data_IF_629551736277
#
_entry.id   IF_629551736277
#
_cell.length_a   1.000
_cell.length_b   1.000
_cell.length_c   1.000
_cell.angle_alpha   90.00
_cell.angle_beta   90.00
_cell.angle_gamma   90.00
#
_symmetry.space_group_name_H-M   'P 1'
#
loop_
_entity.id
_entity.type
_entity.pdbx_description
1 polymer ?
#
# COMPACT_ATOMS: atom_id res chain seq x y z
N UNK A 1 21.94 3.68 -10.99
CA UNK A 1 22.40 2.82 -9.89
C UNK A 1 21.16 2.67 -8.71
N UNK A 2 20.52 2.48 -8.38
CA UNK A 2 19.75 1.86 -7.05
C UNK A 2 19.89 1.57 -5.35
N UNK A 3 19.88 2.40 -4.76
CA UNK A 3 20.42 1.87 -3.37
C UNK A 3 20.02 0.39 -2.89
N UNK A 4 21.03 -0.31 -2.49
CA UNK A 4 20.97 -1.97 -2.39
C UNK A 4 19.96 -1.97 -1.25
N UNK A 5 20.25 -1.21 -0.21
CA UNK A 5 20.17 -1.32 1.27
C UNK A 5 18.76 -1.09 1.49
N UNK A 6 17.91 0.22 0.65
CA UNK A 6 16.54 0.17 0.51
C UNK A 6 16.13 -0.64 -0.17
N UNK A 7 16.41 -1.18 -1.72
CA UNK A 7 15.49 -2.05 -2.30
C UNK A 7 15.91 -3.57 -1.00
N UNK A 8 16.51 -3.97 -0.43
CA UNK A 8 16.80 -5.38 0.39
C UNK A 8 15.60 -4.89 1.77
N UNK A 9 15.39 -3.70 1.92
CA UNK A 9 14.52 -3.19 3.16
C UNK A 9 13.25 -3.13 2.66
N UNK A 10 12.53 -2.73 1.53
CA UNK A 10 11.93 -2.79 0.51
C UNK A 10 10.93 -4.39 0.73
N UNK A 11 11.96 -4.60 0.14
CA UNK A 11 11.97 -6.23 -0.22
C UNK A 11 11.06 -7.15 0.77
N UNK A 12 11.81 -7.01 2.15
CA UNK A 12 11.51 -7.51 3.47
C UNK A 12 9.97 -6.87 3.89
N UNK A 13 9.98 -5.67 4.18
CA UNK A 13 8.90 -5.25 4.20
C UNK A 13 7.72 -5.74 3.60
N UNK A 14 7.99 -5.97 1.99
CA UNK A 14 6.51 -6.20 1.70
C UNK A 14 6.33 -7.41 1.81
N UNK A 15 7.38 -8.60 2.20
CA UNK A 15 7.41 -9.97 2.79
C UNK A 15 6.65 -9.74 3.78
N UNK A 16 6.78 -9.33 4.48
CA UNK A 16 6.37 -9.34 6.46
C UNK A 16 5.07 -8.38 6.82
N UNK A 17 4.62 -7.69 5.85
CA UNK A 17 3.06 -7.13 5.50
C UNK A 17 2.17 -8.07 5.70
N UNK A 18 2.23 -9.39 4.08
CA UNK A 18 1.41 -10.24 3.55
C UNK A 18 0.45 -10.71 4.56
N UNK A 19 1.40 -10.94 6.42
CA UNK A 19 0.36 -11.93 7.21
C UNK A 19 0.04 -10.63 7.71
N UNK A 20 0.66 -9.54 8.16
CA UNK A 20 -0.37 -8.70 8.81
C UNK A 20 -1.77 -8.10 7.97
N UNK A 21 -1.79 -7.89 6.91
CA UNK A 21 -2.60 -7.52 6.37
C UNK A 21 -3.48 -7.72 5.12
N UNK A 22 -5.04 -7.87 5.09
CA UNK A 22 -5.60 -8.68 4.09
C UNK A 22 -5.64 -8.10 3.18
N UNK A 23 -5.42 -6.60 3.17
CA UNK A 23 -5.38 -5.71 2.13
C UNK A 23 -3.99 -5.90 1.02
N UNK A 24 -2.99 -5.60 2.15
CA UNK A 24 -1.86 -6.36 1.25
C UNK A 24 -1.52 -7.20 0.40
N UNK A 25 -2.35 -8.57 0.95
CA UNK A 25 -2.54 -10.21 0.55
C UNK A 25 -3.13 -9.70 -0.60
N UNK A 26 -4.22 -8.99 -0.33
CA UNK A 26 -5.09 -9.00 -1.69
C UNK A 26 -4.98 -8.30 -3.35
N UNK A 27 -3.83 -7.31 -2.86
CA UNK A 27 -3.13 -6.16 -3.59
C UNK A 27 -1.90 -7.03 -4.40
N UNK A 28 -0.98 -8.23 -3.67
CA UNK A 28 -0.26 -8.78 -4.18
C UNK A 28 -0.59 -9.83 -5.14
N UNK A 29 -2.00 -10.38 -4.55
CA UNK A 29 -2.61 -11.13 -5.22
C UNK A 29 -2.76 -10.93 -6.45
N UNK A 30 -3.53 -9.92 -6.50
CA UNK A 30 -4.07 -9.34 -7.87
C UNK A 30 -2.57 -8.82 -9.02
N UNK A 31 -1.33 -8.66 -8.35
CA UNK A 31 -0.94 -7.97 -9.22
C UNK A 31 0.20 -9.79 -9.58
N UNK A 32 0.12 -10.74 -8.75
CA UNK A 32 0.47 -12.43 -8.69
C UNK A 32 -0.39 -12.44 -10.22
N UNK A 33 -2.04 -12.59 -10.32
CA UNK A 33 -3.18 -13.25 -11.56
C UNK A 33 -2.44 -12.15 -12.57
N UNK A 34 -2.19 -11.06 -12.46
CA UNK A 34 -1.50 -9.91 -13.81
C UNK A 34 -0.46 -10.88 -14.63
N UNK A 35 0.28 -11.36 -13.80
CA UNK A 35 1.42 -11.79 -14.06
C UNK A 35 2.86 -11.75 -13.99
N UNK A 36 2.83 -10.44 -12.90
CA UNK A 36 3.74 -10.09 -12.25
C UNK A 36 4.63 -11.41 -11.40
N UNK A 37 5.96 -11.35 -11.65
CA UNK A 37 6.78 -12.56 -10.87
C UNK A 37 6.90 -11.87 -9.39
N UNK A 38 6.98 -12.88 -8.59
CA UNK A 38 7.43 -12.95 -7.18
C UNK A 38 7.53 -11.34 -6.70
N UNK A 39 8.79 -11.19 -7.30
CA UNK A 39 9.67 -10.05 -6.49
C UNK A 39 9.12 -8.66 -7.35
N UNK A 40 8.56 -8.74 -8.47
CA UNK A 40 8.14 -7.52 -9.06
C UNK A 40 7.04 -7.11 -8.55
N UNK A 41 5.79 -8.30 -7.91
CA UNK A 41 4.53 -8.00 -7.18
C UNK A 41 4.98 -7.57 -5.71
N UNK A 42 6.39 -8.02 -5.29
CA UNK A 42 6.36 -7.57 -3.59
C UNK A 42 7.56 -6.15 -4.00
N UNK A 43 7.80 -5.81 -4.93
CA UNK A 43 8.50 -4.03 -5.48
C UNK A 43 7.14 -3.61 -5.21
N UNK A 44 6.11 -3.54 -6.05
CA UNK A 44 5.09 -2.95 -6.39
C UNK A 44 4.31 -2.78 -5.34
N UNK A 45 3.94 -3.73 -4.11
CA UNK A 45 3.58 -3.94 -3.13
C UNK A 45 4.33 -2.47 -1.64
N UNK A 46 5.74 -3.09 -1.96
CA UNK A 46 6.84 -2.16 -1.20
C UNK A 46 6.46 -1.11 -1.66
N UNK A 47 6.62 -0.35 -2.70
CA UNK A 47 6.78 0.88 -3.43
C UNK A 47 5.07 1.42 -3.18
N UNK A 48 4.00 0.94 -2.62
CA UNK A 48 2.32 1.31 -2.35
C UNK A 48 2.58 1.62 -1.13
N UNK A 49 3.03 0.71 -0.17
CA UNK A 49 3.68 1.51 1.39
C UNK A 49 4.27 2.29 1.72
N UNK A 50 5.29 2.36 1.04
CA UNK A 50 6.43 3.58 0.94
C UNK A 50 5.18 5.11 0.39
N UNK A 51 4.16 4.84 -0.37
CA UNK A 51 3.74 5.85 -0.79
C UNK A 51 2.65 6.16 -0.02
N UNK A 52 2.00 5.15 0.88
CA UNK A 52 1.17 5.67 1.69
C UNK A 52 1.71 5.85 3.46
N UNK A 53 2.83 5.14 3.53
CA UNK A 53 3.57 6.35 4.92
C UNK A 53 4.16 7.50 4.42
N UNK A 54 4.47 8.09 3.20
CA UNK A 54 5.02 9.57 2.85
C UNK A 54 4.02 10.25 2.98
N UNK A 55 2.84 9.76 2.67
CA UNK A 55 1.58 10.67 2.57
C UNK A 55 0.91 10.68 4.21
N UNK A 56 1.27 9.84 4.64
CA UNK A 56 0.97 10.06 6.39
C UNK A 56 1.74 10.88 7.21
N UNK A 57 3.30 10.94 6.79
CA UNK A 57 4.18 11.77 7.27
C UNK A 57 4.11 13.29 6.88
N UNK A 58 3.87 13.34 5.59
CA UNK A 58 3.29 14.25 5.33
C UNK A 58 1.91 15.29 5.97
N UNK A 59 0.85 14.67 5.84
CA UNK A 59 -0.84 14.99 6.61
C UNK A 59 -0.48 15.10 8.14
N UNK A 60 0.51 14.88 8.41
CA UNK A 60 0.40 13.86 10.42
C UNK A 60 -0.45 13.33 10.52
N UNK A 61 -1.07 12.17 9.75
CA UNK A 61 -2.21 11.26 9.92
C UNK A 61 -1.21 9.77 10.32
N UNK A 62 -2.68 9.02 10.93
CA UNK A 62 -2.41 7.81 11.23
C UNK A 62 -2.31 7.05 10.03
N UNK A 63 -1.92 5.82 9.72
CA UNK A 63 -1.88 4.72 8.87
C UNK A 63 -3.15 3.89 9.20
N UNK A 64 -4.01 4.02 7.50
CA UNK A 64 -5.71 3.38 8.08
C UNK A 64 -5.33 2.26 6.61
N UNK A 65 -5.44 1.10 6.94
CA UNK A 65 -5.62 0.45 5.31
C UNK A 65 -6.28 0.74 4.27
N UNK A 66 -7.81 1.01 4.69
CA UNK A 66 -8.77 1.78 3.61
C UNK A 66 -7.97 2.99 2.54
N UNK A 67 -6.97 3.98 3.57
CA UNK A 67 -6.97 5.06 2.61
C UNK A 67 -5.60 4.62 2.02
N UNK A 68 -5.12 3.61 2.66
CA UNK A 68 -3.58 2.74 2.06
C UNK A 68 -4.27 1.85 0.86
N UNK A 69 -5.16 0.92 0.99
CA UNK A 69 -5.39 0.34 -0.03
C UNK A 69 -7.08 0.50 -1.13
N UNK A 70 -7.33 1.66 -1.31
CA UNK A 70 -8.81 2.03 -1.47
C UNK A 70 -9.23 0.27 -2.42
N UNK A 71 -10.11 -0.12 -1.85
CA UNK A 71 -11.16 -1.04 -2.56
C UNK A 71 -11.88 -0.14 -3.52
N UNK A 72 -11.61 -0.58 -4.96
CA UNK A 72 -12.28 0.22 -5.96
C UNK A 72 -13.66 -0.29 -6.05
N UNK A 73 -14.44 0.55 -4.98
CA UNK A 73 -15.94 -0.19 -4.79
C UNK A 73 -16.39 0.97 -3.48
N UNK A 74 -15.91 1.87 -3.19
CA UNK A 74 -16.66 3.09 -2.28
C UNK A 74 -16.15 4.11 -2.13
N UNK A 75 -15.83 4.69 -3.37
CA UNK A 75 -15.96 6.32 -3.49
C UNK A 75 -17.56 7.20 -3.22
N UNK A 76 -17.60 6.82 -2.25
CA UNK A 76 -19.15 7.05 -1.86
C UNK A 76 -18.56 7.73 -0.62
N UNK A 77 -17.76 9.27 -0.07
CA UNK A 77 -17.86 10.31 0.49
C UNK A 77 -19.65 10.40 0.78
N UNK A 78 -19.84 10.70 1.99
CA UNK A 78 -20.91 11.60 2.43
C UNK A 78 -19.94 13.24 2.60
N UNK A 79 -20.23 13.63 1.77
CA UNK A 79 -19.88 15.23 1.84
C UNK A 79 -20.74 15.30 2.93
N UNK A 80 -19.85 15.73 4.17
CA UNK A 80 -20.77 16.26 5.28
C UNK A 80 -20.27 18.14 5.34
N UNK A 81 -21.39 18.47 4.31
CA UNK A 81 -21.42 20.24 4.00
C UNK A 81 -22.70 20.10 5.32
N UNK A 82 -21.72 20.83 6.36
CA UNK A 82 -22.56 21.24 7.56
C UNK A 82 -21.79 22.57 8.09
N UNK A 83 -22.37 23.64 7.20
CA UNK A 83 -22.61 25.09 7.89
C UNK A 83 -23.94 25.42 6.96
N UNK A 84 -24.22 26.42 8.13
CA UNK A 84 -24.02 27.25 8.70
C UNK A 84 -24.78 26.33 10.18
#
# INVERSE_FOLDING_TARGET
MANRYLKGTCHLWGFTALPHSSACRAYYDRRREVGDAFAAALRRLAGKLLSSLHHCLIHDEFYSEERAFPAHGSQDAPVEESNP
#
